data_IF_308985810406
#
_entry.id   IF_308985810406
#
_cell.length_a   1.000
_cell.length_b   1.000
_cell.length_c   1.000
_cell.angle_alpha   90.00
_cell.angle_beta   90.00
_cell.angle_gamma   90.00
#
_symmetry.space_group_name_H-M   'P 1'
#
loop_
_entity.id
_entity.type
_entity.pdbx_description
1 polymer ?
#
# COMPACT_ATOMS: atom_id res chain seq x y z
N UNK A 1 10.13 -32.65 10.71
CA UNK A 1 9.94 -31.18 10.92
C UNK A 1 10.53 -30.51 9.83
N UNK A 2 10.09 -29.65 8.36
CA UNK A 2 10.47 -28.96 7.30
C UNK A 2 10.63 -27.81 8.40
N UNK A 3 11.57 -27.34 8.40
CA UNK A 3 12.13 -25.84 8.74
C UNK A 3 11.62 -25.22 7.36
N UNK A 4 10.89 -23.76 7.43
CA UNK A 4 10.73 -23.10 6.34
C UNK A 4 11.88 -22.43 5.92
N UNK A 5 12.62 -22.66 4.93
CA UNK A 5 13.54 -22.22 4.14
C UNK A 5 13.21 -21.16 3.62
N UNK A 6 13.93 -19.96 3.70
CA UNK A 6 13.31 -18.23 3.06
C UNK A 6 13.83 -18.33 1.56
N UNK A 7 12.42 -17.88 0.62
CA UNK A 7 12.54 -18.02 -0.35
C UNK A 7 13.02 -16.97 -0.65
N UNK A 8 14.28 -17.20 -0.99
CA UNK A 8 15.82 -16.15 -1.03
C UNK A 8 15.42 -15.66 -2.89
N UNK A 9 15.80 -14.05 -2.81
CA UNK A 9 15.86 -13.92 -4.12
C UNK A 9 14.25 -13.41 -4.99
N UNK A 10 14.05 -13.15 -6.58
CA UNK A 10 13.40 -12.44 -6.98
C UNK A 10 12.20 -12.40 -6.32
N UNK A 11 11.39 -14.08 -6.27
CA UNK A 11 10.10 -14.60 -5.79
C UNK A 11 9.83 -13.94 -4.60
N UNK A 12 11.02 -13.59 -3.70
CA UNK A 12 9.95 -12.88 -2.50
C UNK A 12 9.58 -11.89 -2.98
N UNK A 13 10.53 -10.50 -3.22
CA UNK A 13 9.89 -9.47 -4.04
C UNK A 13 8.68 -9.15 -4.77
N UNK A 14 8.63 -10.33 -5.74
CA UNK A 14 7.49 -10.88 -6.49
C UNK A 14 6.17 -10.64 -5.44
N UNK A 15 6.43 -11.40 -4.66
CA UNK A 15 5.44 -11.82 -3.19
C UNK A 15 4.97 -10.94 -2.19
N UNK A 16 5.88 -9.99 -2.24
CA UNK A 16 6.08 -8.98 -1.01
C UNK A 16 5.23 -7.84 -1.99
N UNK A 17 5.69 -7.56 -2.89
CA UNK A 17 4.96 -6.40 -4.23
C UNK A 17 3.89 -7.03 -4.07
N UNK A 18 2.68 -7.83 -4.02
CA UNK A 18 2.01 -8.53 -4.29
C UNK A 18 0.93 -8.72 -2.95
N UNK A 19 1.54 -8.87 -2.16
CA UNK A 19 1.16 -8.57 -0.69
C UNK A 19 0.61 -7.28 -0.35
N UNK A 20 1.52 -5.98 -0.52
CA UNK A 20 1.35 -4.68 -0.29
C UNK A 20 0.27 -4.08 -1.22
N UNK A 21 0.28 -4.38 -2.32
CA UNK A 21 -1.26 -4.45 -3.35
C UNK A 21 -2.31 -4.54 -2.89
N UNK A 22 -2.06 -6.15 -2.50
CA UNK A 22 -3.21 -6.70 -1.55
C UNK A 22 -3.62 -6.00 -0.39
N UNK A 23 -3.15 -5.77 0.40
CA UNK A 23 -3.58 -4.88 1.86
C UNK A 23 -3.73 -3.71 1.36
N UNK A 24 -3.11 -2.76 0.46
CA UNK A 24 -3.19 -1.32 0.24
C UNK A 24 -4.95 -1.36 -0.09
N UNK A 25 -4.93 -2.33 -0.88
CA UNK A 25 -6.78 -2.63 -1.32
C UNK A 25 -7.74 -3.06 -0.37
N UNK A 26 -7.45 -3.75 0.47
CA UNK A 26 -8.29 -4.60 1.67
C UNK A 26 -7.82 -3.02 2.85
N UNK A 27 -6.87 -2.57 2.81
CA UNK A 27 -6.65 -1.62 4.15
C UNK A 27 -7.41 0.04 3.60
N UNK A 28 -7.49 0.81 2.58
CA UNK A 28 -7.56 1.67 2.24
C UNK A 28 -8.52 1.87 1.38
N UNK A 29 -9.86 2.52 1.54
CA UNK A 29 -11.14 3.23 1.21
C UNK A 29 -10.48 4.26 0.50
N UNK A 30 -11.21 4.61 -1.19
CA UNK A 30 -11.18 5.27 -1.72
C UNK A 30 -11.55 6.71 -1.64
N UNK A 31 -12.54 6.77 -0.47
CA UNK A 31 -13.40 7.56 -0.11
C UNK A 31 -12.67 8.12 0.77
N UNK A 32 -12.36 7.45 1.87
CA UNK A 32 -11.16 7.75 3.10
C UNK A 32 -10.05 8.48 2.45
N UNK A 33 -9.25 7.88 1.92
CA UNK A 33 -8.53 8.08 1.04
C UNK A 33 -8.37 9.30 0.18
N UNK A 34 -9.35 10.03 -0.31
CA UNK A 34 -9.74 11.45 -0.94
C UNK A 34 -10.33 12.19 0.03
N UNK A 35 -10.67 11.60 1.17
CA UNK A 35 -10.99 13.24 2.62
C UNK A 35 -9.47 13.29 3.20
N UNK A 36 -8.81 12.28 3.48
CA UNK A 36 -7.34 12.35 3.65
C UNK A 36 -6.67 13.21 2.96
N UNK A 37 -6.29 13.00 1.46
CA UNK A 37 -5.51 13.56 1.06
C UNK A 37 -6.05 15.06 0.64
N UNK A 38 -7.32 15.44 1.15
CA UNK A 38 -7.75 16.66 0.70
C UNK A 38 -7.17 17.59 2.27
N UNK A 39 -7.43 16.99 3.31
CA UNK A 39 -7.53 17.55 4.58
C UNK A 39 -5.92 17.66 4.92
N UNK A 40 -5.38 16.62 4.39
CA UNK A 40 -3.47 16.61 4.24
C UNK A 40 -2.60 17.48 3.51
N UNK A 41 -3.39 18.43 2.37
CA UNK A 41 -2.57 18.74 1.41
C UNK A 41 -1.95 17.50 0.60
N UNK A 42 -2.30 16.38 0.24
CA UNK A 42 -1.46 15.40 -0.34
C UNK A 42 -0.39 14.79 0.55
N UNK A 43 0.20 15.44 1.86
CA UNK A 43 1.39 15.07 2.63
C UNK A 43 1.12 13.27 2.88
N UNK A 44 1.96 12.51 2.24
CA UNK A 44 1.85 11.04 2.16
C UNK A 44 2.00 10.84 3.94
N UNK A 45 2.45 11.37 4.66
CA UNK A 45 2.82 10.92 6.16
C UNK A 45 1.69 11.39 7.17
N UNK A 46 0.91 12.42 6.19
CA UNK A 46 -0.31 12.57 7.12
C UNK A 46 -1.94 11.98 6.96
N UNK A 47 -1.70 11.74 5.75
CA UNK A 47 -2.18 10.52 5.35
C UNK A 47 -2.47 9.28 5.68
N UNK A 48 -1.21 8.60 5.98
CA UNK A 48 -0.91 7.20 6.30
C UNK A 48 -1.42 7.40 7.66
N UNK A 49 -0.77 8.26 8.79
CA UNK A 49 -1.32 8.60 10.28
C UNK A 49 -3.00 8.74 9.92
N UNK A 50 -3.38 9.50 8.79
CA UNK A 50 -4.78 9.38 9.68
C UNK A 50 -5.67 8.36 9.15
N UNK A 51 -4.82 7.18 7.84
CA UNK A 51 -5.62 6.19 7.43
C UNK A 51 -5.40 4.88 8.50
N UNK A 52 -4.72 4.92 9.57
CA UNK A 52 -3.82 4.22 10.38
C UNK A 52 -2.98 2.83 9.75
N UNK A 53 -2.27 3.85 8.65
CA UNK A 53 -1.68 2.27 7.61
C UNK A 53 -0.37 2.66 7.38
N UNK A 54 0.71 2.29 7.01
CA UNK A 54 2.19 2.18 6.67
C UNK A 54 1.99 3.83 5.06
N UNK A 55 3.19 4.45 5.58
CA UNK A 55 3.05 5.28 4.16
C UNK A 55 3.38 4.44 3.12
N UNK A 56 3.97 2.89 3.29
CA UNK A 56 4.24 2.18 1.95
C UNK A 56 3.07 1.90 1.43
N UNK A 57 2.05 1.69 1.83
CA UNK A 57 0.85 0.90 1.52
C UNK A 57 -0.09 2.32 0.94
N UNK A 58 0.32 3.39 1.53
CA UNK A 58 -0.07 4.42 0.49
C UNK A 58 0.52 4.87 -0.48
N UNK A 59 1.81 4.80 -0.40
CA UNK A 59 2.57 5.04 -1.73
C UNK A 59 2.07 3.82 -3.06
N UNK A 60 1.48 2.67 -2.38
CA UNK A 60 1.01 1.69 -3.13
C UNK A 60 -0.19 1.73 -4.02
N UNK A 61 -0.77 2.25 -2.94
CA UNK A 61 -2.32 2.64 -3.62
C UNK A 61 -2.38 3.49 -4.47
N UNK A 62 -1.36 4.81 -4.42
CA UNK A 62 -1.39 6.02 -5.66
C UNK A 62 -1.19 5.12 -6.69
N UNK A 63 0.14 4.57 -6.65
CA UNK A 63 0.68 3.66 -7.69
C UNK A 63 -0.36 2.59 -9.00
N UNK A 64 -1.04 2.00 -7.73
CA UNK A 64 -2.41 1.52 -8.20
C UNK A 64 -3.68 1.70 -9.34
N UNK A 65 -3.57 3.26 -8.82
CA UNK A 65 -4.64 4.16 -8.91
C UNK A 65 -4.32 4.78 -10.07
N UNK A 66 -2.79 5.23 -9.93
CA UNK A 66 -3.06 6.45 -11.43
C UNK A 66 -2.30 5.27 -12.69
N UNK A 67 -2.26 3.81 -12.30
CA UNK A 67 -2.19 2.97 -13.76
C UNK A 67 -4.26 2.88 -13.59
N UNK A 68 -4.60 2.67 -13.31
CA UNK A 68 -6.21 2.85 -13.70
C UNK A 68 -6.61 4.38 -14.12
N UNK A 69 -6.15 5.64 -13.90
CA UNK A 69 -6.78 6.51 -14.75
C UNK A 69 -6.22 6.94 -15.59
N UNK A 70 -4.88 6.62 -15.96
CA UNK A 70 -4.25 6.55 -17.23
C UNK A 70 -4.48 6.10 -17.93
#
# INVERSE_FOLDING_TARGET
MRGDVPTSGVFAEHIERRADEFAARLLISPIEYRLAESLHDGHIGAIAYELGVTVRLVEVWRDMHDRITA
#
